data_IF_487143902898
#
_entry.id   IF_487143902898
#
_cell.length_a   1.000
_cell.length_b   1.000
_cell.length_c   1.000
_cell.angle_alpha   90.00
_cell.angle_beta   90.00
_cell.angle_gamma   90.00
#
_symmetry.space_group_name_H-M   'P 1'
#
loop_
_entity.id
_entity.type
_entity.pdbx_description
1 polymer ?
#
# COMPACT_ATOMS: atom_id res chain seq x y z
N UNK A 1 13.54 5.62 -14.20
CA UNK A 1 12.99 4.45 -15.29
C UNK A 1 12.80 3.51 -14.11
N UNK A 2 11.70 2.60 -14.52
CA UNK A 2 10.95 1.63 -13.40
C UNK A 2 11.53 0.13 -13.44
N UNK A 3 12.20 -0.67 -12.26
CA UNK A 3 12.65 -1.31 -11.96
C UNK A 3 11.60 -2.48 -11.84
N UNK A 4 11.98 -3.91 -11.94
CA UNK A 4 11.23 -4.66 -11.37
C UNK A 4 11.65 -4.38 -9.53
N UNK A 5 10.13 -4.65 -8.90
CA UNK A 5 10.17 -4.91 -7.68
C UNK A 5 9.53 -3.31 -7.20
N UNK A 6 9.79 -2.58 -8.26
CA UNK A 6 8.95 -0.57 -7.83
C UNK A 6 7.51 -0.91 -7.67
N UNK A 7 7.24 -0.25 -6.46
CA UNK A 7 5.73 -0.04 -5.73
C UNK A 7 5.71 1.36 -7.23
N UNK A 8 3.97 0.92 -7.72
CA UNK A 8 3.05 1.26 -8.90
C UNK A 8 1.98 1.64 -8.43
N UNK A 9 1.34 3.02 -9.19
CA UNK A 9 -0.23 2.88 -9.03
C UNK A 9 -0.49 2.74 -10.01
N UNK A 10 -1.27 1.59 -10.18
CA UNK A 10 -2.00 1.30 -10.75
C UNK A 10 -3.39 2.15 -11.96
N UNK A 11 -3.32 2.74 -12.96
CA UNK A 11 -4.78 3.54 -13.19
C UNK A 11 -5.45 2.35 -14.34
N UNK A 12 -6.70 2.55 -13.79
CA UNK A 12 -7.77 1.36 -15.11
C UNK A 12 -8.02 2.58 -16.13
N UNK A 13 -7.64 2.07 -17.67
CA UNK A 13 -8.37 2.99 -18.57
C UNK A 13 -9.59 2.47 -19.25
N UNK A 14 -9.97 1.37 -18.64
CA UNK A 14 -11.31 0.70 -18.87
C UNK A 14 -11.50 -0.38 -19.67
N UNK A 15 -12.62 -0.95 -20.36
CA UNK A 15 -12.21 -2.36 -21.05
C UNK A 15 -12.72 -1.85 -23.06
N UNK A 16 -11.88 -2.52 -23.06
CA UNK A 16 -11.67 -2.91 -24.80
C UNK A 16 -12.07 -3.86 -25.51
N UNK A 17 -12.89 -4.24 -26.68
CA UNK A 17 -13.85 -5.18 -27.40
C UNK A 17 -11.89 -6.21 -27.86
N UNK A 18 -11.78 -7.25 -27.64
CA UNK A 18 -10.79 -7.89 -28.32
C UNK A 18 -11.09 -9.26 -28.47
N UNK A 19 -10.93 -9.78 -30.38
CA UNK A 19 -11.57 -10.75 -30.20
C UNK A 19 -10.40 -11.61 -30.48
N UNK A 20 -10.82 -12.84 -29.76
CA UNK A 20 -10.27 -14.51 -29.79
C UNK A 20 -10.45 -15.07 -30.40
N UNK A 21 -9.45 -16.57 -30.56
CA UNK A 21 -9.69 -17.89 -31.25
C UNK A 21 -10.03 -19.00 -29.73
N UNK A 22 -10.90 -18.99 -29.86
CA UNK A 22 -11.74 -20.61 -29.16
C UNK A 22 -11.23 -21.66 -30.13
N UNK A 23 -10.68 -22.96 -29.76
CA UNK A 23 -10.08 -23.78 -29.92
C UNK A 23 -11.19 -25.33 -29.66
N UNK A 24 -11.76 -25.95 -30.06
CA UNK A 24 -12.62 -26.54 -28.98
C UNK A 24 -12.19 -27.82 -29.37
N UNK A 25 -12.39 -29.01 -28.14
CA UNK A 25 -11.76 -30.46 -28.47
C UNK A 25 -11.69 -31.23 -29.91
N UNK A 26 -12.82 -31.00 -30.64
CA UNK A 26 -12.55 -31.38 -31.85
C UNK A 26 -11.91 -30.51 -32.95
N UNK A 27 -11.20 -29.28 -32.40
CA UNK A 27 -10.31 -28.97 -33.38
C UNK A 27 -10.73 -27.61 -33.70
N UNK A 28 -12.31 -27.41 -33.64
CA UNK A 28 -12.94 -26.55 -34.25
C UNK A 28 -12.46 -24.95 -33.81
N UNK A 29 -12.34 -23.88 -34.72
CA UNK A 29 -11.67 -22.23 -34.13
C UNK A 29 -12.74 -21.85 -34.44
N UNK A 30 -13.63 -20.98 -33.71
CA UNK A 30 -14.20 -19.87 -33.26
C UNK A 30 -13.75 -18.35 -32.92
N UNK A 31 -13.83 -17.51 -33.17
CA UNK A 31 -13.75 -16.10 -33.26
C UNK A 31 -14.88 -16.13 -31.88
N UNK A 32 -14.28 -15.16 -30.98
CA UNK A 32 -15.41 -14.80 -29.90
C UNK A 32 -14.60 -13.39 -29.81
N UNK A 33 -15.89 -12.38 -29.62
CA UNK A 33 -15.23 -10.89 -29.02
C UNK A 33 -15.47 -10.98 -27.48
N UNK A 34 -14.41 -10.69 -26.62
CA UNK A 34 -14.49 -10.56 -25.43
C UNK A 34 -13.79 -9.17 -24.54
N UNK A 35 -14.68 -8.60 -23.35
CA UNK A 35 -13.77 -7.21 -22.83
C UNK A 35 -12.50 -7.37 -22.41
N UNK A 36 -11.17 -6.99 -22.77
CA UNK A 36 -10.21 -6.95 -21.77
C UNK A 36 -10.35 -5.61 -21.39
N UNK A 37 -9.63 -5.63 -19.57
CA UNK A 37 -9.65 -4.68 -18.89
C UNK A 37 -7.97 -4.28 -19.07
N UNK A 38 -8.05 -2.76 -19.25
CA UNK A 38 -6.69 -1.86 -20.00
C UNK A 38 -5.99 -1.20 -18.25
N UNK A 39 -4.86 -1.53 -18.24
CA UNK A 39 -4.29 -1.00 -17.07
C UNK A 39 -2.81 -0.32 -17.22
N UNK A 40 -2.47 0.79 -16.81
CA UNK A 40 -1.05 2.14 -16.88
C UNK A 40 -0.59 1.63 -15.57
N UNK A 41 0.60 1.61 -15.14
CA UNK A 41 0.77 1.47 -14.51
C UNK A 41 2.27 2.65 -14.54
N UNK A 42 1.87 4.24 -13.19
CA UNK A 42 2.10 5.07 -13.04
C UNK A 42 3.36 4.85 -11.87
N UNK A 43 4.80 5.72 -11.80
CA UNK A 43 5.61 5.53 -10.86
C UNK A 43 5.42 6.18 -9.14
N UNK A 44 5.02 5.74 -8.42
CA UNK A 44 4.80 6.44 -7.74
C UNK A 44 6.42 6.92 -6.60
N UNK A 45 6.01 8.54 -6.88
CA UNK A 45 7.41 9.26 -6.18
C UNK A 45 7.77 8.52 -4.96
N UNK A 46 8.60 8.05 -4.20
CA UNK A 46 9.31 7.41 -3.19
C UNK A 46 8.99 8.54 -2.05
N UNK A 47 8.13 7.85 -0.86
CA UNK A 47 7.61 8.71 -0.10
C UNK A 47 8.92 8.94 1.02
N UNK A 48 9.35 9.89 1.09
CA UNK A 48 10.36 10.14 1.83
C UNK A 48 9.68 10.19 3.49
N UNK A 49 10.61 8.90 3.66
CA UNK A 49 11.04 8.49 5.22
C UNK A 49 11.93 10.06 5.84
N UNK A 50 10.54 10.85 6.10
CA UNK A 50 10.98 11.88 7.27
C UNK A 50 11.05 11.14 8.29
N UNK A 51 12.19 10.08 8.33
CA UNK A 51 13.08 10.06 9.99
C UNK A 51 12.10 11.33 10.75
N UNK A 52 11.13 11.62 11.50
CA UNK A 52 11.38 12.62 12.40
C UNK A 52 12.55 12.55 13.35
N UNK A 53 13.16 13.56 12.93
CA UNK A 53 14.43 13.58 13.22
C UNK A 53 14.03 14.97 14.53
N UNK A 54 13.85 14.36 16.05
CA UNK A 54 13.70 15.25 17.26
C UNK A 54 14.79 16.02 17.43
N UNK A 55 15.23 17.06 17.15
CA UNK A 55 16.20 17.81 17.38
C UNK A 55 16.40 17.92 18.94
N UNK A 56 16.62 16.67 19.79
CA UNK A 56 17.01 17.53 21.26
C UNK A 56 18.46 16.78 21.35
N UNK A 57 18.83 18.24 20.73
CA UNK A 57 20.37 19.11 21.13
C UNK A 57 20.83 18.18 22.31
N UNK A 58 22.27 17.75 22.30
CA UNK A 58 23.40 17.75 23.04
C UNK A 58 23.22 18.15 24.62
N UNK A 59 22.49 17.84 25.81
CA UNK A 59 23.89 17.37 27.08
C UNK A 59 23.46 16.69 28.17
N UNK A 60 24.25 16.04 27.96
CA UNK A 60 24.24 14.77 29.69
C UNK A 60 24.60 15.39 30.45
N UNK A 61 23.86 15.76 31.54
CA UNK A 61 24.12 16.36 32.97
C UNK A 61 23.14 15.15 34.04
N UNK A 62 23.59 14.89 34.66
CA UNK A 62 23.00 13.59 36.12
C UNK A 62 22.18 14.15 36.73
N UNK A 63 20.90 13.52 36.94
CA UNK A 63 19.75 13.06 37.97
C UNK A 63 18.64 12.44 37.60
N UNK A 64 18.50 11.33 38.72
CA UNK A 64 17.59 10.25 38.43
C UNK A 64 16.08 10.90 38.37
N UNK A 65 14.89 10.90 37.04
CA UNK A 65 13.76 10.92 37.42
C UNK A 65 12.86 10.43 38.47
N UNK A 66 12.40 10.81 39.19
CA UNK A 66 11.53 10.03 40.66
C UNK A 66 10.18 9.30 39.22
N UNK A 67 9.99 7.86 39.59
CA UNK A 67 8.65 7.52 38.76
C UNK A 67 8.03 7.73 39.73
N UNK A 68 6.45 8.35 39.21
CA UNK A 68 5.64 8.24 40.29
C UNK A 68 4.69 7.16 39.58
N UNK A 69 4.23 6.41 40.49
CA UNK A 69 3.53 5.05 39.86
C UNK A 69 2.16 5.47 38.97
N UNK A 70 2.06 4.92 38.25
CA UNK A 70 0.67 4.78 37.96
C UNK A 70 -0.73 5.43 38.74
N UNK A 71 -1.65 6.30 38.75
CA UNK A 71 -2.62 6.23 39.50
C UNK A 71 -3.58 4.92 38.88
N UNK A 72 -4.12 3.92 39.60
CA UNK A 72 -5.38 3.08 39.87
C UNK A 72 -6.44 3.58 39.21
N UNK A 73 -6.77 3.93 38.05
CA UNK A 73 -8.51 4.18 37.53
C UNK A 73 -9.48 3.53 38.95
N UNK A 74 -9.99 3.86 39.97
CA UNK A 74 -11.22 3.58 40.79
C UNK A 74 -12.28 3.55 39.87
N UNK A 75 -12.36 1.69 39.61
CA UNK A 75 -13.52 1.18 38.83
C UNK A 75 -14.96 2.33 38.74
N UNK A 76 -15.37 2.81 37.98
CA UNK A 76 -16.69 3.52 38.07
C UNK A 76 -17.87 2.16 38.00
N UNK A 77 -18.38 1.95 38.95
CA UNK A 77 -19.58 1.21 39.04
C UNK A 77 -20.59 1.49 37.87
N UNK A 78 -21.05 0.40 37.03
CA UNK A 78 -21.98 0.94 36.34
C UNK A 78 -23.03 0.07 37.12
N UNK A 79 -24.07 -0.10 37.42
CA UNK A 79 -25.12 -0.55 37.86
C UNK A 79 -25.76 -1.58 38.67
#
# INVERSE_FOLDING_TARGET
>A
PMHQGDQVRLQDLGTQPVVVQVIEEDGTVTDKTVNRREWSAQPVAPEREVAETTPKGQAIAAGTPELSSPDEEDGMSMD
#
